data_IF_298350930620
#
_entry.id   IF_298350930620
#
_cell.length_a   1.000
_cell.length_b   1.000
_cell.length_c   1.000
_cell.angle_alpha   90.00
_cell.angle_beta   90.00
_cell.angle_gamma   90.00
#
_symmetry.space_group_name_H-M   'P 1'
#
loop_
_entity.id
_entity.type
_entity.pdbx_description
1 polymer ?
#
# COMPACT_ATOMS: atom_id res chain seq x y z
N UNK A 1 12.69 24.33 0.84
CA UNK A 1 13.93 23.82 1.75
C UNK A 1 13.70 22.40 1.82
N UNK A 2 14.46 21.30 1.48
CA UNK A 2 13.89 19.85 1.68
C UNK A 2 14.08 19.78 3.32
N UNK A 3 12.84 19.40 4.21
CA UNK A 3 13.15 19.41 5.43
C UNK A 3 13.84 17.82 5.42
N UNK A 4 15.48 17.92 5.51
CA UNK A 4 16.45 17.00 5.35
C UNK A 4 16.57 16.24 6.18
N UNK A 5 15.97 16.76 8.00
CA UNK A 5 16.29 16.23 8.82
C UNK A 5 15.56 14.93 9.19
N UNK A 6 14.72 14.63 8.74
CA UNK A 6 13.32 13.49 9.23
C UNK A 6 13.72 12.48 8.07
N UNK A 7 14.55 12.43 6.74
CA UNK A 7 14.98 12.07 5.62
C UNK A 7 16.19 11.18 5.80
N UNK A 8 17.23 12.14 7.02
CA UNK A 8 18.44 11.65 7.77
C UNK A 8 18.20 10.87 8.42
N UNK A 9 17.11 11.15 9.43
CA UNK A 9 16.67 10.03 10.80
C UNK A 9 16.45 8.91 9.93
N UNK A 10 15.86 8.82 8.76
CA UNK A 10 15.47 7.53 8.23
C UNK A 10 16.87 6.62 7.64
N UNK A 11 17.88 7.54 7.22
CA UNK A 11 19.08 6.82 6.64
C UNK A 11 19.85 6.12 7.74
N UNK A 12 19.92 7.03 8.78
CA UNK A 12 20.97 6.75 9.91
C UNK A 12 20.35 5.41 10.75
N UNK A 13 18.54 5.24 10.38
CA UNK A 13 18.16 4.01 11.01
C UNK A 13 18.00 2.68 10.20
N UNK A 14 18.30 2.47 9.29
CA UNK A 14 18.58 1.97 8.29
C UNK A 14 19.40 2.19 7.15
N UNK A 15 20.36 2.50 7.06
CA UNK A 15 21.66 2.85 5.92
C UNK A 15 21.36 2.35 4.25
N UNK A 16 20.96 2.44 3.22
CA UNK A 16 20.34 1.79 2.25
C UNK A 16 21.94 1.29 1.65
N UNK A 17 21.80 -0.38 1.51
CA UNK A 17 23.00 -0.39 0.46
C UNK A 17 22.45 -1.60 -0.21
N UNK A 18 23.52 -1.80 -1.30
CA UNK A 18 22.94 -2.97 -2.18
C UNK A 18 22.97 -4.39 -1.61
N UNK A 19 21.80 -4.78 -1.77
CA UNK A 19 21.69 -6.45 -0.94
C UNK A 19 22.45 -7.46 -2.15
N UNK A 20 23.22 -7.94 -1.44
CA UNK A 20 24.12 -9.16 -1.68
C UNK A 20 23.95 -10.66 -1.28
N UNK A 21 23.04 -10.89 -0.63
CA UNK A 21 22.59 -12.21 0.41
C UNK A 21 20.65 -12.03 0.77
N UNK A 22 20.55 -12.78 0.90
CA UNK A 22 19.44 -12.99 1.00
C UNK A 22 18.56 -12.89 2.29
N UNK A 23 19.73 -12.81 3.55
CA UNK A 23 19.48 -11.66 4.95
C UNK A 23 19.27 -9.98 4.55
N UNK A 24 19.99 -10.02 3.57
CA UNK A 24 20.08 -8.89 3.34
C UNK A 24 18.58 -8.05 2.93
N UNK A 25 18.02 -9.15 1.66
CA UNK A 25 16.98 -8.58 1.39
C UNK A 25 15.88 -9.04 2.39
N UNK A 26 15.77 -10.10 3.45
CA UNK A 26 14.61 -10.19 4.46
C UNK A 26 14.65 -9.09 5.44
N UNK A 27 16.33 -8.57 5.46
CA UNK A 27 16.55 -7.07 6.65
C UNK A 27 15.86 -6.00 6.19
N UNK A 28 15.90 -5.70 4.14
CA UNK A 28 15.46 -4.62 4.22
C UNK A 28 14.07 -4.51 3.72
N UNK A 29 13.22 -6.11 3.34
CA UNK A 29 11.68 -6.32 3.01
C UNK A 29 10.84 -6.01 4.72
N UNK A 30 11.62 -5.92 5.84
CA UNK A 30 11.36 -6.14 7.01
C UNK A 30 11.14 -4.56 7.08
N UNK A 31 11.79 -4.07 6.84
CA UNK A 31 11.85 -2.40 7.04
C UNK A 31 10.59 -1.63 6.04
N UNK A 32 10.94 -1.94 4.87
CA UNK A 32 9.73 -1.57 4.36
C UNK A 32 8.40 -2.18 5.18
N UNK A 33 8.07 -3.41 5.15
CA UNK A 33 6.90 -4.02 6.15
C UNK A 33 6.27 -2.56 7.43
N UNK A 34 7.66 -2.13 8.22
CA UNK A 34 7.06 -1.67 9.10
C UNK A 34 7.00 0.04 8.71
N UNK A 35 7.35 0.68 7.51
CA UNK A 35 6.88 1.49 6.93
C UNK A 35 5.57 1.47 6.56
N UNK A 36 5.08 0.01 5.84
CA UNK A 36 3.91 0.34 5.29
C UNK A 36 2.48 0.02 6.63
N UNK A 37 2.98 -0.53 7.31
CA UNK A 37 2.21 -0.82 8.68
C UNK A 37 1.93 0.63 9.15
N UNK A 38 2.59 2.07 9.07
CA UNK A 38 2.32 2.91 9.35
C UNK A 38 0.87 3.72 8.77
N UNK A 39 -0.41 4.11 9.51
CA UNK A 39 -1.73 4.29 8.94
C UNK A 39 -1.56 5.65 7.97
N UNK A 40 -0.78 6.31 8.67
CA UNK A 40 0.04 7.82 6.60
C UNK A 40 1.22 7.71 6.84
N UNK A 41 1.97 7.95 5.46
CA UNK A 41 3.43 7.80 5.40
C UNK A 41 3.30 9.39 5.22
N UNK A 42 4.43 9.94 5.55
CA UNK A 42 5.35 10.94 4.55
C UNK A 42 5.36 10.73 3.80
N UNK A 43 5.94 12.13 2.63
CA UNK A 43 6.57 12.07 1.69
C UNK A 43 7.69 11.51 1.46
N UNK A 44 8.90 11.50 2.64
CA UNK A 44 9.89 11.27 2.66
C UNK A 44 10.11 9.75 2.86
N UNK A 45 9.19 9.08 4.03
CA UNK A 45 9.34 7.84 3.53
C UNK A 45 8.60 7.16 2.81
N UNK A 46 7.75 7.82 1.56
CA UNK A 46 7.59 7.64 0.73
C UNK A 46 9.03 7.65 -0.81
N UNK A 47 9.64 8.73 -0.59
CA UNK A 47 10.76 9.02 -1.28
C UNK A 47 11.90 7.98 -0.67
N UNK A 48 11.72 7.90 0.37
CA UNK A 48 12.88 6.30 1.22
C UNK A 48 12.42 4.96 0.35
N UNK A 49 11.16 4.61 0.65
CA UNK A 49 10.20 3.31 0.34
C UNK A 49 10.89 2.90 -1.07
N UNK A 50 11.23 4.06 -2.22
CA UNK A 50 10.86 4.10 -3.33
C UNK A 50 12.57 3.90 -3.52
N UNK A 51 13.81 4.04 -2.59
CA UNK A 51 15.23 3.84 -3.02
C UNK A 51 15.16 2.60 -2.35
N UNK A 52 14.42 2.26 -0.78
CA UNK A 52 14.51 0.74 -0.91
C UNK A 52 13.85 -0.53 -1.65
N UNK A 53 12.52 -0.08 -2.40
CA UNK A 53 11.99 -0.84 -3.51
C UNK A 53 13.47 -0.89 -4.91
N UNK A 54 14.19 0.10 -5.07
CA UNK A 54 15.03 -0.18 -6.36
C UNK A 54 16.32 -1.50 -5.90
N UNK A 55 16.57 -0.92 -4.57
CA UNK A 55 17.73 -1.69 -4.25
C UNK A 55 17.08 -3.19 -4.29
N UNK A 56 15.90 -3.99 -4.05
CA UNK A 56 15.06 -4.72 -4.25
C UNK A 56 15.10 -5.51 -5.27
N UNK A 57 14.55 -4.53 -6.51
CA UNK A 57 14.94 -5.12 -7.65
C UNK A 57 16.13 -4.76 -8.38
N UNK A 58 16.86 -4.20 -7.68
CA UNK A 58 18.77 -4.11 -8.88
C UNK A 58 18.97 -5.85 -7.88
N UNK A 59 18.71 -5.91 -6.95
CA UNK A 59 19.02 -7.53 -6.53
C UNK A 59 18.50 -9.01 -7.22
N UNK A 60 16.90 -8.28 -7.18
CA UNK A 60 16.16 -9.51 -7.85
C UNK A 60 16.27 -9.74 -9.44
N UNK A 61 15.87 -8.72 -10.23
CA UNK A 61 16.55 -8.77 -11.83
C UNK A 61 17.33 -9.93 -12.07
N UNK A 62 18.33 -10.10 -11.91
CA UNK A 62 19.31 -11.00 -12.26
C UNK A 62 18.82 -12.36 -11.48
N UNK A 63 18.56 -12.28 -10.87
CA UNK A 63 18.06 -14.17 -9.95
C UNK A 63 16.80 -14.23 -10.78
N UNK A 64 17.07 -15.54 -11.14
CA UNK A 64 16.11 -16.29 -12.15
C UNK A 64 14.59 -16.63 -11.10
N UNK A 65 14.19 -15.74 -10.39
CA UNK A 65 13.05 -16.07 -9.65
C UNK A 65 11.52 -15.86 -10.42
N UNK A 66 11.53 -17.06 -11.54
CA UNK A 66 9.80 -17.00 -11.62
C UNK A 66 9.55 -17.25 -10.79
N UNK A 67 8.45 -16.35 -9.83
CA UNK A 67 7.38 -16.46 -9.00
C UNK A 67 6.85 -17.86 -9.09
N UNK A 68 6.63 -18.72 -8.63
CA UNK A 68 5.59 -19.79 -8.68
C UNK A 68 4.34 -19.54 -8.19
N UNK A 69 3.90 -17.99 -8.53
CA UNK A 69 2.63 -17.68 -8.70
C UNK A 69 2.09 -18.25 -10.07
N UNK A 70 1.41 -19.54 -10.25
CA UNK A 70 0.68 -19.99 -10.98
C UNK A 70 -0.09 -18.37 -11.58
N UNK A 71 0.06 -18.44 -13.06
CA UNK A 71 -0.98 -17.42 -13.90
C UNK A 71 -2.13 -17.13 -13.40
N UNK A 72 -2.51 -18.16 -13.24
CA UNK A 72 -4.35 -18.20 -12.53
C UNK A 72 -4.26 -18.04 -11.16
N UNK A 73 -3.53 -17.92 -9.89
CA UNK A 73 -3.68 -17.41 -9.12
C UNK A 73 -3.20 -15.56 -9.12
N UNK A 74 -2.58 -14.84 -10.14
CA UNK A 74 -2.46 -13.28 -10.59
C UNK A 74 -3.72 -13.17 -10.92
N UNK A 75 -4.15 -13.85 -11.61
CA UNK A 75 -5.66 -13.08 -12.29
C UNK A 75 -6.80 -13.65 -10.99
N UNK A 76 -6.70 -14.41 -10.39
CA UNK A 76 -8.35 -14.52 -8.72
C UNK A 76 -7.41 -13.34 -7.95
N UNK A 77 -6.65 -13.17 -7.79
CA UNK A 77 -6.05 -12.10 -7.05
C UNK A 77 -6.47 -10.52 -7.29
N UNK A 78 -6.40 -9.97 -8.71
CA UNK A 78 -6.86 -9.47 -9.33
C UNK A 78 -8.54 -9.46 -9.40
N UNK A 79 -9.31 -10.20 -9.94
CA UNK A 79 -10.28 -10.31 -9.65
C UNK A 79 -10.77 -10.18 -8.69
N UNK A 80 -10.24 -10.49 -7.20
CA UNK A 80 -11.15 -10.27 -6.07
C UNK A 80 -11.19 -9.08 -5.51
N UNK A 81 -9.87 -8.46 -6.09
CA UNK A 81 -9.59 -7.05 -5.90
C UNK A 81 -10.92 -5.82 -6.41
N UNK A 82 -11.23 -6.83 -7.71
CA UNK A 82 -12.20 -5.77 -8.57
C UNK A 82 -13.58 -6.11 -8.07
N UNK A 83 -13.87 -8.06 -7.80
CA UNK A 83 -15.09 -7.73 -6.80
C UNK A 83 -15.55 -6.61 -5.64
N UNK A 84 -14.14 -6.16 -4.71
CA UNK A 84 -14.53 -6.03 -3.25
C UNK A 84 -14.44 -4.69 -2.99
N UNK A 85 -13.93 -3.91 -4.73
CA UNK A 85 -13.57 -2.60 -4.99
C UNK A 85 -15.10 -2.46 -5.69
N UNK A 86 -15.96 -3.05 -6.73
CA UNK A 86 -17.75 -3.05 -6.89
C UNK A 86 -18.17 -3.23 -6.08
N UNK A 87 -17.96 -4.55 -4.77
CA UNK A 87 -19.29 -4.60 -4.00
C UNK A 87 -19.60 -3.11 -3.20
N UNK A 88 -18.30 -2.92 -2.29
CA UNK A 88 -18.59 -1.81 -1.49
C UNK A 88 -18.74 -0.35 -2.18
N UNK A 89 -18.51 -0.13 -3.21
CA UNK A 89 -19.00 0.67 -4.05
C UNK A 89 -21.04 0.93 -3.93
N UNK A 90 -21.49 -0.41 -4.64
CA UNK A 90 -22.49 -0.94 -4.51
C UNK A 90 -23.34 -0.53 -3.30
N UNK A 91 -22.40 -0.96 -2.14
CA UNK A 91 -23.05 -0.74 -0.38
C UNK A 91 -23.46 0.10 -0.10
N UNK A 92 -22.60 1.59 -0.58
CA UNK A 92 -22.46 2.59 -0.49
C UNK A 92 -23.05 3.11 -0.90
N UNK A 93 -23.55 2.73 -2.32
CA UNK A 93 -24.45 3.62 -2.83
C UNK A 93 -26.26 2.80 -2.42
N UNK A 94 -26.41 1.91 -1.96
CA UNK A 94 -27.87 1.07 -1.67
C UNK A 94 -27.62 2.06 -0.12
N UNK A 95 -27.01 2.81 0.90
CA UNK A 95 -27.09 3.31 2.04
C UNK A 95 -27.23 5.09 1.34
N UNK A 96 -26.40 5.33 0.00
CA UNK A 96 -27.28 6.59 -0.14
C UNK A 96 -28.30 6.47 -0.20
N UNK A 97 -28.70 6.09 -1.54
CA UNK A 97 -30.31 5.52 -1.90
C UNK A 97 -31.67 5.55 -0.59
N UNK A 98 -31.15 4.83 0.38
CA UNK A 98 -32.47 4.78 1.94
C UNK A 98 -32.19 5.97 2.62
N UNK A 99 -31.15 6.75 2.52
CA UNK A 99 -31.58 8.20 3.35
C UNK A 99 -31.82 9.37 2.87
N UNK A 100 -31.71 9.51 1.43
CA UNK A 100 -32.57 10.35 0.62
C UNK A 100 -34.11 10.47 0.52
N UNK A 101 -34.37 9.17 0.29
CA UNK A 101 -35.79 8.63 0.21
C UNK A 101 -36.79 8.80 1.40
N UNK A 102 -36.69 9.47 2.65
CA UNK A 102 -37.15 9.40 4.01
C UNK A 102 -37.91 11.02 3.80
N UNK A 103 -39.01 11.11 3.18
CA UNK A 103 -39.96 12.35 3.64
C UNK A 103 -39.54 13.04 5.36
N UNK A 104 -39.42 14.11 5.37
CA UNK A 104 -39.31 14.67 6.12
C UNK A 104 -40.87 15.22 7.28
N UNK A 105 -41.52 13.85 7.63
CA UNK A 105 -42.42 14.34 8.41
C UNK A 105 -42.58 15.42 9.86
N UNK A 106 -42.26 16.37 9.37
CA UNK A 106 -42.09 17.48 10.50
C UNK A 106 -42.95 18.48 9.19
N UNK A 107 -44.28 18.38 9.23
CA UNK A 107 -44.89 20.18 9.62
C UNK A 107 -45.93 19.57 8.77
N UNK A 108 -47.40 19.71 9.51
CA UNK A 108 -48.78 20.38 9.80
C UNK A 108 -49.32 20.23 10.75
N UNK A 109 -49.28 20.85 12.11
CA UNK A 109 -50.00 20.83 13.27
C UNK A 109 -50.87 22.29 13.09
N UNK A 110 -52.13 21.89 12.81
CA UNK A 110 -53.46 23.15 13.07
C UNK A 110 -54.61 22.12 13.38
#
# INVERSE_FOLDING_TARGET
MYNQKEYIELLKQFPPRPIKSEEDLEATQKIINQLLDKPKLTEKEYDYLDVLGMLIYDYEKDLDIVPDINEFELLKLSSKEHELKHNKKNIIAALRKNTIDKPSEFDHNS
#
